data_IF_680163022682
#
_entry.id   IF_680163022682
#
_cell.length_a   1.000
_cell.length_b   1.000
_cell.length_c   1.000
_cell.angle_alpha   90.00
_cell.angle_beta   90.00
_cell.angle_gamma   90.00
#
_symmetry.space_group_name_H-M   'P 1'
#
loop_
_entity.id
_entity.type
_entity.pdbx_description
1 polymer ?
#
# COMPACT_ATOMS: atom_id res chain seq x y z
N UNK A 1 7.90 -6.07 -18.11
CA UNK A 1 8.97 -7.24 -17.04
C UNK A 1 8.81 -8.42 -16.53
N UNK A 2 9.78 -8.82 -16.26
CA UNK A 2 10.30 -10.52 -15.58
C UNK A 2 9.62 -10.32 -14.18
N UNK A 3 8.64 -11.18 -13.23
CA UNK A 3 8.16 -11.32 -12.11
C UNK A 3 9.08 -11.35 -11.25
N UNK A 4 10.19 -11.09 -10.92
CA UNK A 4 11.39 -10.99 -10.27
C UNK A 4 11.73 -9.29 -10.03
N UNK A 5 10.97 -8.19 -10.61
CA UNK A 5 10.74 -7.25 -10.45
C UNK A 5 9.76 -7.05 -9.37
N UNK A 6 9.04 -7.71 -8.98
CA UNK A 6 8.16 -7.54 -7.66
C UNK A 6 9.09 -8.03 -6.13
N UNK A 7 9.79 -8.52 -6.51
CA UNK A 7 10.90 -8.58 -5.47
C UNK A 7 11.68 -7.56 -5.23
N UNK A 8 12.20 -6.38 -6.06
CA UNK A 8 12.77 -5.18 -5.86
C UNK A 8 11.81 -4.20 -5.51
N UNK A 9 10.60 -4.58 -6.19
CA UNK A 9 9.08 -3.57 -5.40
C UNK A 9 9.11 -4.28 -4.00
N UNK A 10 8.90 -5.23 -3.47
CA UNK A 10 8.89 -5.38 -2.14
C UNK A 10 9.99 -5.03 -1.57
N UNK A 11 11.40 -4.84 -1.71
CA UNK A 11 12.22 -4.36 -1.29
C UNK A 11 12.33 -3.38 -0.68
N UNK A 12 11.67 -2.06 -2.02
CA UNK A 12 11.95 -0.52 -1.63
C UNK A 12 10.53 -0.48 -0.61
N UNK A 13 10.08 -0.98 -0.84
CA UNK A 13 8.62 -0.78 0.32
C UNK A 13 8.79 -1.47 1.67
N UNK A 14 10.09 -1.87 2.00
CA UNK A 14 10.10 -2.58 2.99
C UNK A 14 11.56 -1.81 3.80
N UNK A 15 12.20 -1.10 2.59
CA UNK A 15 13.21 -0.23 3.05
C UNK A 15 12.58 1.07 3.53
N UNK A 16 11.50 2.01 2.47
CA UNK A 16 10.77 3.05 2.94
C UNK A 16 9.87 3.17 4.19
N UNK A 17 9.58 1.70 4.24
CA UNK A 17 8.46 1.53 5.59
C UNK A 17 9.80 1.72 6.81
N UNK A 18 11.01 0.81 7.15
CA UNK A 18 11.56 0.67 8.09
C UNK A 18 12.39 2.55 7.97
N UNK A 19 12.41 2.90 7.23
CA UNK A 19 13.20 4.11 7.10
C UNK A 19 12.30 5.86 8.03
N UNK A 20 11.22 5.27 7.99
CA UNK A 20 9.70 5.85 8.07
C UNK A 20 9.40 5.45 9.61
N UNK A 21 9.67 4.41 10.07
CA UNK A 21 9.04 3.82 11.01
C UNK A 21 8.48 4.25 12.15
N UNK A 22 9.70 5.59 12.87
CA UNK A 22 9.40 6.63 13.94
C UNK A 22 8.65 7.38 13.55
N UNK A 23 8.61 7.93 12.47
CA UNK A 23 7.23 9.15 11.77
C UNK A 23 6.34 8.42 12.25
N UNK A 24 5.76 7.09 11.57
CA UNK A 24 4.66 6.69 11.42
C UNK A 24 4.07 6.24 12.87
N UNK A 25 4.87 5.56 13.86
CA UNK A 25 4.88 5.51 15.46
C UNK A 25 4.40 6.58 16.04
N UNK A 26 4.87 7.83 15.34
CA UNK A 26 4.35 9.50 16.25
C UNK A 26 3.12 9.69 16.00
N UNK A 27 3.30 9.80 14.46
CA UNK A 27 1.41 9.74 13.73
C UNK A 27 0.50 9.17 14.24
N UNK A 28 0.89 8.24 14.70
CA UNK A 28 -0.19 7.29 15.09
C UNK A 28 -0.44 7.19 16.18
N UNK A 29 0.71 7.26 17.02
CA UNK A 29 0.72 7.70 18.78
C UNK A 29 -0.85 9.15 18.77
N UNK A 30 -0.66 10.28 17.87
CA UNK A 30 -1.10 10.94 17.84
C UNK A 30 -2.92 10.82 17.72
N UNK A 31 -3.48 9.92 16.63
CA UNK A 31 -4.47 9.41 16.40
C UNK A 31 -5.06 8.27 16.75
N UNK A 32 -3.93 6.97 17.19
CA UNK A 32 -3.95 5.78 17.72
C UNK A 32 -3.45 5.14 18.48
N UNK A 33 -2.51 3.82 18.50
CA UNK A 33 -1.76 3.67 20.03
C UNK A 33 0.05 3.59 19.23
N UNK A 34 -0.40 4.34 18.71
CA UNK A 34 1.36 3.81 18.30
C UNK A 34 2.00 3.17 17.47
N UNK A 35 1.26 1.73 17.26
CA UNK A 35 2.01 0.46 16.74
C UNK A 35 2.22 0.18 15.32
N UNK A 36 1.33 1.45 14.37
CA UNK A 36 1.32 1.20 13.03
C UNK A 36 3.02 1.12 12.29
N UNK A 37 3.67 1.78 13.03
CA UNK A 37 5.41 1.94 12.20
C UNK A 37 5.81 0.80 12.43
N UNK A 38 5.72 -0.51 13.52
CA UNK A 38 6.36 -1.43 13.99
C UNK A 38 5.57 -2.20 12.87
N UNK A 39 4.14 -2.46 13.25
CA UNK A 39 3.33 -2.96 11.98
C UNK A 39 3.99 -3.08 10.59
N UNK A 40 4.46 -2.21 9.91
CA UNK A 40 4.38 -1.76 8.42
C UNK A 40 5.94 -2.15 8.25
N UNK A 41 7.09 -1.82 9.59
CA UNK A 41 8.25 -2.23 9.05
C UNK A 41 8.30 -3.80 9.05
N UNK A 42 8.16 -4.17 10.34
CA UNK A 42 7.81 -6.20 9.61
C UNK A 42 7.02 -6.71 9.28
N UNK A 43 5.85 -5.98 8.87
CA UNK A 43 5.09 -6.81 8.04
C UNK A 43 5.76 -6.65 6.53
N UNK A 44 5.96 -5.51 6.23
CA UNK A 44 7.24 -5.49 4.97
C UNK A 44 8.33 -6.41 4.33
N UNK A 45 8.89 -6.21 5.65
CA UNK A 45 10.07 -6.91 5.90
C UNK A 45 9.78 -8.70 5.48
N UNK A 46 8.79 -9.06 6.57
CA UNK A 46 8.54 -10.58 6.41
C UNK A 46 7.96 -10.80 4.76
N UNK A 47 7.06 -10.00 4.41
CA UNK A 47 6.91 -9.98 2.95
C UNK A 47 7.78 -10.13 1.87
N UNK A 48 9.23 -9.03 1.74
CA UNK A 48 10.25 -9.62 1.17
C UNK A 48 11.09 -10.20 1.72
N UNK A 49 11.20 -11.04 2.85
CA UNK A 49 11.95 -11.97 2.50
C UNK A 49 11.54 -13.64 2.86
N UNK A 50 9.72 -13.17 2.02
CA UNK A 50 9.72 -15.03 2.11
C UNK A 50 9.87 -15.32 0.40
N UNK A 51 10.08 -14.15 -0.03
CA UNK A 51 10.21 -14.18 -1.75
C UNK A 51 11.43 -13.38 -2.21
N UNK A 52 12.36 -13.22 -1.40
CA UNK A 52 13.61 -12.33 -1.65
C UNK A 52 14.58 -13.61 -2.40
N UNK A 53 14.43 -15.09 -2.22
CA UNK A 53 15.01 -16.28 -3.00
C UNK A 53 15.02 -15.92 -4.81
N UNK A 54 14.22 -15.51 -4.98
CA UNK A 54 13.43 -15.52 -6.26
C UNK A 54 13.35 -16.91 -7.08
N UNK A 55 12.91 -17.69 -5.75
CA UNK A 55 12.31 -19.10 -6.05
C UNK A 55 10.77 -18.95 -7.06
N UNK A 56 10.14 -18.29 -6.67
CA UNK A 56 8.79 -18.02 -7.38
C UNK A 56 8.80 -16.92 -8.47
N UNK A 57 8.69 -17.88 -10.19
CA UNK A 57 8.52 -17.18 -10.99
C UNK A 57 7.14 -16.69 -11.35
N UNK A 58 5.88 -16.98 -10.82
CA UNK A 58 4.68 -16.80 -11.09
C UNK A 58 4.18 -15.57 -9.76
N UNK A 59 3.70 -14.17 -10.43
CA UNK A 59 3.51 -13.23 -10.27
C UNK A 59 2.37 -13.48 -9.24
N UNK A 60 1.43 -13.37 -9.32
CA UNK A 60 0.52 -14.52 -8.56
C UNK A 60 0.72 -15.02 -7.24
N UNK A 61 1.36 -16.20 -7.14
CA UNK A 61 2.14 -16.98 -5.93
C UNK A 61 3.00 -16.16 -5.48
N UNK A 62 3.71 -15.41 -5.82
CA UNK A 62 4.52 -14.86 -5.37
C UNK A 62 4.12 -13.49 -4.25
N UNK A 63 3.10 -12.31 -5.01
CA UNK A 63 2.43 -11.67 -4.16
C UNK A 63 1.32 -12.28 -3.00
N UNK A 64 1.15 -13.66 -3.35
CA UNK A 64 0.33 -14.50 -2.25
C UNK A 64 1.11 -14.90 -1.42
N UNK A 65 2.44 -15.59 -1.42
CA UNK A 65 3.34 -15.78 -0.56
C UNK A 65 3.96 -14.67 0.54
N UNK A 66 4.00 -13.66 -0.20
CA UNK A 66 4.35 -12.30 0.55
C UNK A 66 3.35 -11.92 1.47
N UNK A 67 2.07 -12.14 1.48
CA UNK A 67 1.03 -11.49 2.06
C UNK A 67 0.47 -12.41 2.84
N UNK A 68 0.70 -14.20 2.49
CA UNK A 68 1.15 -14.64 3.71
C UNK A 68 2.24 -14.42 5.08
N UNK A 69 3.06 -14.35 4.45
CA UNK A 69 4.08 -14.29 5.32
C UNK A 69 3.58 -12.78 6.58
N UNK A 70 3.08 -12.00 5.50
CA UNK A 70 2.88 -10.38 6.09
C UNK A 70 1.74 -10.81 7.15
N UNK A 71 0.97 -11.78 7.09
CA UNK A 71 -0.12 -12.11 8.04
C UNK A 71 0.33 -12.59 9.28
N UNK A 72 1.21 -13.66 8.38
CA UNK A 72 1.58 -14.90 9.87
C UNK A 72 2.59 -13.53 11.02
N UNK A 73 3.31 -12.56 10.48
CA UNK A 73 4.10 -11.27 11.22
C UNK A 73 3.32 -10.66 12.26
N UNK A 74 2.47 -10.19 11.76
CA UNK A 74 1.64 -8.73 11.89
C UNK A 74 0.21 -8.73 12.26
N UNK A 75 -0.20 -9.69 13.07
CA UNK A 75 -1.74 -9.92 12.95
C UNK A 75 -2.27 -9.13 14.32
N UNK A 76 -2.43 -7.27 13.14
CA UNK A 76 -2.62 -6.18 13.48
C UNK A 76 -4.12 -5.97 12.26
N UNK A 77 -4.82 -4.91 12.77
CA UNK A 77 -5.85 -4.87 11.72
C UNK A 77 -5.28 -4.32 10.28
N UNK A 78 -3.88 -3.45 10.52
CA UNK A 78 -3.66 -2.98 9.38
C UNK A 78 -2.61 -4.13 8.78
N UNK A 79 -2.15 -4.75 9.31
CA UNK A 79 -1.30 -5.74 9.36
C UNK A 79 -2.05 -6.82 8.11
N UNK A 80 -3.63 -6.75 8.66
CA UNK A 80 -4.64 -8.10 7.95
C UNK A 80 -5.18 -7.18 6.76
N UNK A 81 -5.25 -6.05 7.04
CA UNK A 81 -5.37 -4.90 5.78
C UNK A 81 -4.33 -4.96 4.31
N UNK A 82 -3.09 -4.77 4.29
CA UNK A 82 -1.73 -4.95 3.80
C UNK A 82 -1.85 -6.29 3.55
N UNK A 83 -1.80 -6.68 4.18
CA UNK A 83 -1.79 -8.71 3.64
C UNK A 83 -2.69 -8.93 2.87
N UNK A 84 -4.16 -8.18 2.87
CA UNK A 84 -5.41 -9.15 2.29
C UNK A 84 -4.95 -8.01 0.75
N UNK A 85 -4.59 -6.73 0.78
CA UNK A 85 -4.34 -6.72 -0.58
C UNK A 85 -3.11 -7.13 -1.43
N UNK A 86 -2.27 -7.55 -0.89
CA UNK A 86 -1.27 -8.48 -1.76
C UNK A 86 -2.24 -9.87 -2.06
N UNK A 87 -2.78 -9.95 -1.10
CA UNK A 87 -3.39 -11.81 -1.46
C UNK A 87 -4.36 -11.47 -2.93
N UNK A 88 -5.30 -10.37 -2.78
CA UNK A 88 -6.12 -10.20 -3.85
C UNK A 88 -5.16 -9.77 -5.01
N UNK A 89 -4.28 -8.87 -4.88
CA UNK A 89 -2.99 -8.60 -6.46
C UNK A 89 -2.27 -9.86 -6.36
N UNK A 90 -2.42 -10.70 -5.84
CA UNK A 90 -1.63 -12.27 -6.26
C UNK A 90 -2.49 -13.32 -6.66
N UNK A 91 -3.77 -12.75 -6.08
CA UNK A 91 -5.29 -13.69 -6.98
C UNK A 91 -5.13 -13.16 -8.82
N UNK A 92 -5.19 -12.31 -8.77
CA UNK A 92 -5.49 -11.36 -10.16
C UNK A 92 -5.09 -11.68 -10.91
N UNK A 93 -3.47 -12.08 -10.53
CA UNK A 93 -2.34 -11.97 -11.16
C UNK A 93 -1.62 -13.44 -11.69
N UNK A 94 -2.28 -14.37 -11.31
CA UNK A 94 -1.87 -15.88 -10.72
C UNK A 94 -2.08 -16.63 -12.38
N UNK A 95 -0.88 -17.19 -12.88
CA UNK A 95 -0.42 -17.78 -13.92
C UNK A 95 0.64 -16.45 -14.81
N UNK A 96 0.98 -15.80 -14.12
CA UNK A 96 1.83 -14.53 -14.70
C UNK A 96 3.28 -14.83 -14.66
N UNK A 97 3.87 -14.86 -15.70
CA UNK A 97 5.94 -14.89 -14.94
C UNK A 97 6.22 -13.81 -15.80
N UNK A 98 5.72 -13.13 -16.86
CA UNK A 98 6.33 -11.63 -17.27
C UNK A 98 4.90 -10.62 -16.91
N UNK A 99 5.09 -9.34 -16.93
CA UNK A 99 3.94 -8.39 -16.74
C UNK A 99 4.20 -7.28 -17.63
N UNK A 100 3.26 -6.55 -18.34
CA UNK A 100 2.93 -5.63 -18.77
C UNK A 100 2.77 -4.34 -17.90
N UNK A 101 2.79 -3.20 -18.38
CA UNK A 101 2.38 -1.81 -17.51
C UNK A 101 0.75 -2.10 -16.96
N UNK A 102 0.07 -2.55 -18.07
CA UNK A 102 -0.89 -3.10 -17.65
C UNK A 102 -1.17 -3.89 -15.95
N UNK A 103 -0.40 -5.25 -16.31
CA UNK A 103 -0.35 -5.70 -14.71
C UNK A 103 -0.22 -5.08 -13.58
N UNK A 104 0.99 -4.06 -13.93
CA UNK A 104 1.71 -3.23 -13.05
C UNK A 104 0.43 -2.51 -12.44
N UNK A 105 -0.28 -1.82 -13.00
CA UNK A 105 -1.40 -0.64 -12.53
C UNK A 105 -2.32 -1.89 -11.99
N UNK A 106 -2.88 -2.95 -12.39
CA UNK A 106 -3.91 -3.94 -12.12
C UNK A 106 -3.81 -4.60 -10.25
N UNK A 107 -2.01 -4.40 -10.13
CA UNK A 107 -1.62 -4.86 -8.47
C UNK A 107 -2.15 -4.01 -7.63
N UNK A 108 -2.15 -2.44 -8.08
CA UNK A 108 -2.40 -1.52 -7.30
C UNK A 108 -4.17 -1.61 -6.93
N UNK A 109 -4.81 -1.81 -8.16
CA UNK A 109 -6.30 -1.76 -8.34
C UNK A 109 -6.29 -2.87 -7.41
N UNK A 110 -6.23 -3.97 -7.59
CA UNK A 110 -5.98 -5.08 -7.12
C UNK A 110 -6.12 -5.21 -5.58
N UNK A 111 -5.21 -3.97 -5.41
CA UNK A 111 -4.81 -4.14 -3.78
C UNK A 111 -5.59 -3.25 -2.99
N UNK A 112 -5.73 -1.98 -3.79
CA UNK A 112 -7.18 -1.14 -3.21
C UNK A 112 -8.11 -1.99 -2.92
N UNK A 113 -9.08 -2.88 -4.16
CA UNK A 113 -10.14 -3.77 -3.88
C UNK A 113 -9.60 -4.28 -2.79
N UNK A 114 -8.97 -5.14 -2.44
CA UNK A 114 -8.94 -6.08 -1.19
C UNK A 114 -8.58 -5.27 0.23
N UNK A 115 -8.00 -4.36 0.42
CA UNK A 115 -8.03 -3.74 1.22
C UNK A 115 -9.20 -2.75 1.50
N UNK A 116 -10.21 -2.29 0.42
CA UNK A 116 -11.55 -1.88 0.50
C UNK A 116 -12.71 -3.13 1.55
N UNK A 117 -12.56 -3.55 0.60
CA UNK A 117 -13.49 -5.49 0.99
C UNK A 117 -13.15 -5.30 2.57
N UNK A 118 -12.07 -5.57 3.16
CA UNK A 118 -11.62 -6.22 3.89
C UNK A 118 -12.00 -4.97 5.27
N UNK A 119 -11.68 -3.68 4.96
CA UNK A 119 -12.00 -2.93 5.92
C UNK A 119 -13.19 -2.38 5.71
N UNK A 120 -14.35 -2.86 4.99
CA UNK A 120 -15.37 -2.10 5.00
C UNK A 120 -15.39 -0.31 4.66
N UNK A 121 -14.38 0.18 4.26
CA UNK A 121 -14.42 1.88 4.00
C UNK A 121 -14.13 2.06 2.55
N UNK A 122 -14.17 3.37 2.71
CA UNK A 122 -14.85 4.04 1.25
C UNK A 122 -13.64 5.22 1.14
N UNK A 123 -13.29 5.24 0.20
CA UNK A 123 -12.62 6.83 -0.03
C UNK A 123 -13.63 7.80 0.56
N UNK A 124 -13.05 8.99 1.46
CA UNK A 124 -13.49 9.76 1.85
C UNK A 124 -13.62 9.71 3.99
N UNK A 125 -13.09 8.12 4.32
CA UNK A 125 -13.65 7.55 5.44
C UNK A 125 -12.57 8.36 6.24
N UNK A 126 -11.19 8.79 5.41
CA UNK A 126 -10.15 9.08 6.62
C UNK A 126 -9.45 7.77 6.59
N UNK A 127 -9.38 6.97 5.74
CA UNK A 127 -7.95 6.27 5.70
C UNK A 127 -7.24 5.73 4.99
N UNK A 128 -6.53 5.11 4.87
CA UNK A 128 -5.70 3.81 3.72
C UNK A 128 -5.83 4.17 2.31
N UNK A 129 -6.99 4.19 1.88
CA UNK A 129 -7.85 4.21 0.51
C UNK A 129 -7.46 5.58 0.31
N UNK A 130 -7.77 6.88 0.96
CA UNK A 130 -7.75 8.24 0.89
C UNK A 130 -6.36 8.68 0.41
N UNK A 131 -5.37 8.01 0.60
CA UNK A 131 -3.90 8.26 0.38
C UNK A 131 -3.36 7.03 -1.57
N UNK A 132 -4.32 5.45 -1.32
CA UNK A 132 -4.29 4.69 -2.21
C UNK A 132 -5.21 5.64 -3.38
N UNK A 133 -6.41 5.85 -3.43
CA UNK A 133 -6.83 5.17 -4.56
C UNK A 133 -6.80 6.72 -5.40
N UNK A 134 -6.58 7.58 -5.53
CA UNK A 134 -6.05 8.94 -6.14
C UNK A 134 -4.87 8.44 -7.11
N UNK A 135 -3.96 7.40 -6.43
CA UNK A 135 -2.91 7.40 -6.96
C UNK A 135 -3.07 5.92 -8.47
N UNK A 136 -4.10 4.97 -7.52
CA UNK A 136 -4.83 4.22 -8.47
C UNK A 136 -5.30 5.00 -9.87
N UNK A 137 -5.91 5.84 -9.56
CA UNK A 137 -7.25 6.26 -10.87
C UNK A 137 -5.98 7.34 -11.67
N UNK A 138 -4.66 7.57 -10.80
CA UNK A 138 -3.84 8.38 -11.96
C UNK A 138 -3.03 7.57 -12.76
N UNK A 139 -2.91 5.98 -12.18
CA UNK A 139 -2.15 5.27 -13.00
C UNK A 139 -2.90 4.99 -14.18
N UNK A 140 -4.28 4.64 -13.65
CA UNK A 140 -5.07 3.81 -14.67
C UNK A 140 -5.47 5.15 -15.71
N UNK A 141 -5.57 6.54 -15.70
CA UNK A 141 -5.43 6.84 -16.66
C UNK A 141 -4.23 7.50 -17.23
N UNK A 142 -2.93 7.27 -16.70
CA UNK A 142 -1.58 7.80 -17.54
C UNK A 142 -1.66 6.74 -18.18
N UNK A 143 -2.10 5.23 -17.82
CA UNK A 143 -1.81 3.98 -18.92
C UNK A 143 -2.51 4.10 -20.18
N UNK A 144 -3.96 4.49 -19.91
CA UNK A 144 -5.03 4.98 -21.00
C UNK A 144 -4.14 6.22 -22.08
N UNK A 145 -3.63 6.75 -21.82
CA UNK A 145 -2.82 7.99 -22.63
C UNK A 145 -1.40 7.70 -23.15
N UNK A 146 -0.92 6.04 -22.66
CA UNK A 146 0.56 5.61 -23.48
C UNK A 146 1.22 6.20 -22.64
N UNK A 147 1.30 6.54 -21.53
CA UNK A 147 2.57 7.22 -20.78
C UNK A 147 3.55 5.93 -20.80
N UNK A 148 4.84 6.41 -20.48
CA UNK A 148 5.60 5.25 -19.61
C UNK A 148 5.57 5.11 -18.48
N UNK A 149 5.59 3.92 -17.91
CA UNK A 149 5.79 3.36 -16.89
C UNK A 149 5.86 3.96 -15.35
N UNK A 150 7.54 4.66 -15.71
CA UNK A 150 7.85 5.75 -15.06
C UNK A 150 7.39 6.76 -14.44
N UNK A 151 6.79 7.42 -15.68
CA UNK A 151 6.35 8.65 -15.11
C UNK A 151 4.89 8.39 -14.97
N UNK A 152 3.94 7.15 -15.37
CA UNK A 152 2.75 6.87 -14.50
C UNK A 152 3.36 7.12 -12.84
N UNK A 153 4.57 5.96 -12.61
CA UNK A 153 4.92 6.11 -11.19
C UNK A 153 4.62 6.95 -9.95
N UNK A 154 5.72 8.14 -11.25
CA UNK A 154 5.93 9.76 -10.50
C UNK A 154 4.64 10.36 -10.37
N UNK A 155 3.86 9.95 -11.45
CA UNK A 155 2.81 10.98 -11.21
C UNK A 155 1.78 10.44 -9.98
N UNK A 156 1.41 8.63 -10.21
CA UNK A 156 1.29 8.47 -8.81
C UNK A 156 1.22 8.35 -7.43
N UNK A 157 3.01 8.78 -7.27
CA UNK A 157 3.38 8.78 -6.21
C UNK A 157 2.85 10.30 -5.32
N UNK A 158 2.84 11.04 -6.70
CA UNK A 158 2.21 12.45 -6.27
C UNK A 158 0.69 12.57 -6.09
N UNK A 159 0.22 12.01 -6.60
CA UNK A 159 -1.43 11.53 -5.81
C UNK A 159 -1.60 11.36 -5.01
N UNK A 160 -0.83 10.09 -4.58
CA UNK A 160 -0.75 9.41 -2.92
C UNK A 160 -0.45 10.71 -2.10
N UNK A 161 0.75 11.49 -1.90
CA UNK A 161 0.90 12.26 -1.20
C UNK A 161 -0.17 13.52 -1.24
N UNK A 162 -1.08 13.59 -2.28
CA UNK A 162 -1.81 14.53 -1.95
C UNK A 162 -3.25 14.45 -1.59
N UNK A 163 -3.45 13.13 -1.98
CA UNK A 163 -4.35 12.00 -1.15
C UNK A 163 -4.02 12.22 0.56
N UNK A 164 -3.35 11.91 0.93
CA UNK A 164 -2.79 11.73 2.28
C UNK A 164 -2.95 13.09 2.87
N UNK A 165 -2.60 14.46 2.71
CA UNK A 165 -2.72 15.66 2.90
C UNK A 165 -4.38 16.15 2.99
N UNK A 166 -4.89 15.65 1.84
CA UNK A 166 -5.79 15.58 2.46
C UNK A 166 -7.20 15.23 3.21
N UNK A 167 -6.13 14.42 4.14
CA UNK A 167 -7.40 13.89 4.98
C UNK A 167 -7.41 14.62 6.00
N UNK A 168 -6.73 15.63 6.23
CA UNK A 168 -7.03 16.84 7.20
C UNK A 168 -7.84 18.05 7.24
N UNK A 169 -8.49 17.79 5.86
CA UNK A 169 -9.98 17.74 5.39
C UNK A 169 -11.41 16.94 5.93
N UNK A 170 -11.09 15.52 6.17
CA UNK A 170 -11.83 14.67 6.12
C UNK A 170 -11.69 14.10 7.79
N UNK A 171 -13.36 13.84 8.23
CA UNK A 171 -13.70 13.05 9.28
C UNK A 171 -13.53 11.64 9.44
N UNK A 172 -13.28 11.11 10.56
CA UNK A 172 -12.34 9.93 10.91
C UNK A 172 -13.66 8.85 10.93
N UNK A 173 -13.94 8.05 10.20
CA UNK A 173 -15.30 7.41 10.41
C UNK A 173 -14.59 6.01 10.75
N UNK A 174 -13.45 5.04 10.83
CA UNK A 174 -12.74 4.15 11.12
C UNK A 174 -11.90 4.19 11.65
N UNK A 175 -11.39 3.24 12.42
CA UNK A 175 -10.32 3.23 13.17
C UNK A 175 -10.49 3.59 14.81
N UNK A 176 -9.38 3.93 15.34
CA UNK A 176 -9.17 4.58 16.84
C UNK A 176 -9.52 5.79 16.75
N UNK A 177 -9.08 6.59 15.35
CA UNK A 177 -9.47 8.12 15.21
C UNK A 177 -11.05 8.50 15.40
N UNK A 178 -11.80 7.57 14.50
CA UNK A 178 -13.19 7.78 14.78
C UNK A 178 -13.44 8.15 16.14
N UNK A 179 -12.50 7.92 17.05
CA UNK A 179 -13.11 7.82 18.53
C UNK A 179 -13.24 9.15 18.99
N UNK A 180 -12.17 10.50 18.32
CA UNK A 180 -11.99 11.38 18.47
C UNK A 180 -12.96 12.72 17.64
N UNK A 181 -13.96 12.05 16.78
CA UNK A 181 -14.64 12.76 16.34
C UNK A 181 -14.17 13.89 15.18
N UNK A 182 -14.87 15.26 15.69
CA UNK A 182 -14.69 16.41 15.09
C UNK A 182 -13.15 16.53 15.04
N UNK A 183 -12.72 16.28 16.57
CA UNK A 183 -11.06 16.70 16.52
C UNK A 183 -10.13 15.70 15.71
N UNK A 184 -10.76 14.87 14.77
CA UNK A 184 -9.94 13.71 14.28
C UNK A 184 -9.72 14.76 12.52
N UNK A 185 -10.70 15.73 12.72
CA UNK A 185 -10.42 16.35 10.97
C UNK A 185 -9.49 17.24 10.67
N UNK A 186 -8.76 17.72 11.44
CA UNK A 186 -7.11 18.95 11.61
C UNK A 186 -6.09 17.59 11.55
N UNK A 187 -6.32 16.16 11.86
CA UNK A 187 -5.07 15.33 11.93
C UNK A 187 -5.15 15.02 10.69
N UNK A 188 -3.17 14.71 10.30
CA UNK A 188 -2.96 13.29 9.34
C UNK A 188 -3.58 12.33 9.48
N UNK A 189 -3.79 11.26 8.48
CA UNK A 189 -4.18 10.07 8.44
C UNK A 189 -2.79 9.43 8.49
N UNK A 190 -2.82 8.36 9.23
CA UNK A 190 -1.29 7.44 9.32
C UNK A 190 -1.43 6.34 8.29
N UNK A 191 -2.48 5.64 8.10
CA UNK A 191 -2.49 4.81 6.79
C UNK A 191 -2.99 5.50 5.60
N UNK A 192 -3.16 6.70 5.33
CA UNK A 192 -3.03 7.28 4.03
C UNK A 192 -1.86 7.80 3.60
N UNK A 193 -0.51 8.19 4.64
CA UNK A 193 0.92 7.91 5.06
C UNK A 193 1.74 6.82 4.11
N UNK A 194 1.19 5.78 4.95
CA UNK A 194 1.28 4.21 4.35
C UNK A 194 1.16 4.15 2.47
N UNK A 195 0.11 4.47 2.55
CA UNK A 195 -0.10 4.69 1.22
C UNK A 195 1.24 5.29 0.32
N UNK A 196 0.31 6.41 0.78
CA UNK A 196 2.11 7.44 0.02
C UNK A 196 3.53 6.70 0.15
N UNK A 197 3.78 6.38 1.30
CA UNK A 197 5.27 5.58 0.94
C UNK A 197 4.99 4.42 0.22
N UNK A 198 3.88 3.95 -0.13
CA UNK A 198 4.19 2.25 -1.31
C UNK A 198 4.30 2.84 -2.35
N UNK A 199 3.58 4.30 -2.65
CA UNK A 199 3.94 4.58 -4.22
C UNK A 199 4.91 5.27 -4.16
N UNK A 200 5.71 6.13 -3.27
CA UNK A 200 7.02 6.69 -3.42
C UNK A 200 8.09 5.04 -3.55
N UNK A 201 7.84 4.07 -3.17
CA UNK A 201 8.70 3.22 -3.29
C UNK A 201 8.27 2.47 -4.51
N UNK A 202 7.29 2.54 -5.33
CA UNK A 202 7.41 1.96 -6.50
C UNK A 202 7.66 2.61 -7.68
N UNK A 203 7.78 4.31 -6.94
CA UNK A 203 7.72 5.39 -8.28
C UNK A 203 9.77 4.77 -8.16
N UNK A 204 10.70 4.49 -6.75
CA UNK A 204 11.71 4.39 -6.78
C UNK A 204 12.34 3.46 -7.27
N UNK A 205 11.28 2.14 -7.40
CA UNK A 205 11.88 0.84 -7.99
C UNK A 205 11.87 0.36 -9.23
N UNK A 206 11.85 1.62 -10.06
CA UNK A 206 11.75 1.56 -11.81
C UNK A 206 13.11 2.57 -12.11
#
# INVERSE_FOLDING_TARGET
MESSYLIKLLKEISDIMAENKDKLIEMDGIVGDGDLGLTMSDGFKAAYDAVSDGAIADAGKLLFAAGKAMANKVPSTMGSLMATGLKQAGKDLKGKETLEDADVVQIFASYEAGVAKLGEAKVGDKTFLDGLHPAVESLQASLAAGESLADMAGKAADAAEEGFKATTTMLAVHGRAATRGEASRSLEDPGAKVASLIMQAFAKSL
#
